data_IF_580501854846
#
_entry.id   IF_580501854846
#
_cell.length_a   1.000
_cell.length_b   1.000
_cell.length_c   1.000
_cell.angle_alpha   90.00
_cell.angle_beta   90.00
_cell.angle_gamma   90.00
#
_symmetry.space_group_name_H-M   'P 1'
#
loop_
_entity.id
_entity.type
_entity.pdbx_description
1 polymer ?
#
# COMPACT_ATOMS: atom_id res chain seq x y z
N UNK A 1 22.34 39.60 25.30
CA UNK A 1 21.59 39.07 26.21
C UNK A 1 21.85 37.46 24.98
N UNK A 2 22.19 36.73 24.99
CA UNK A 2 22.89 36.08 23.57
C UNK A 2 21.67 34.85 23.14
N UNK A 3 21.74 34.78 21.77
CA UNK A 3 20.28 34.06 21.16
C UNK A 3 20.62 32.73 21.97
N UNK A 4 19.06 32.47 22.70
CA UNK A 4 18.81 31.17 22.36
C UNK A 4 18.59 30.61 21.21
N UNK A 5 19.52 29.92 19.94
CA UNK A 5 18.96 29.03 19.40
C UNK A 5 17.93 28.22 19.76
N UNK A 6 16.65 28.29 19.51
CA UNK A 6 15.95 27.51 19.48
C UNK A 6 16.36 25.91 18.12
N UNK A 7 17.28 25.25 19.28
CA UNK A 7 17.36 23.95 19.21
C UNK A 7 15.98 23.08 19.15
N UNK A 8 16.29 22.86 17.61
CA UNK A 8 15.09 22.09 17.37
C UNK A 8 14.77 20.99 18.31
N UNK A 9 12.94 21.01 18.42
CA UNK A 9 12.52 19.67 18.93
C UNK A 9 13.05 18.49 19.12
N UNK A 10 13.20 17.68 19.94
CA UNK A 10 14.14 16.12 20.09
C UNK A 10 12.60 15.62 19.26
N UNK A 11 13.07 14.67 18.01
CA UNK A 11 12.01 13.73 17.10
C UNK A 11 11.38 12.68 18.25
N UNK A 12 12.54 12.62 19.53
CA UNK A 12 11.70 11.55 20.87
C UNK A 12 11.53 12.29 22.02
N UNK A 13 10.53 13.02 22.32
CA UNK A 13 11.18 13.27 24.15
C UNK A 13 10.31 12.19 25.10
N UNK A 14 11.68 11.30 25.27
CA UNK A 14 11.60 10.29 26.60
C UNK A 14 12.28 9.11 26.16
N UNK A 15 11.90 7.93 26.92
CA UNK A 15 11.74 6.89 26.22
C UNK A 15 11.29 6.58 25.49
N UNK A 16 11.63 5.36 24.69
CA UNK A 16 11.04 4.87 23.75
C UNK A 16 10.05 3.98 23.40
N UNK A 17 8.40 4.72 23.23
CA UNK A 17 7.33 3.37 23.30
C UNK A 17 6.49 3.56 22.19
N UNK A 18 6.16 2.28 21.84
CA UNK A 18 5.38 2.06 20.70
C UNK A 18 4.62 2.25 20.49
N UNK A 19 3.09 3.13 21.10
CA UNK A 19 2.31 3.93 21.65
C UNK A 19 1.97 5.18 22.08
N UNK A 20 1.62 6.16 21.92
CA UNK A 20 1.29 7.53 22.71
C UNK A 20 0.35 6.74 23.08
N UNK A 21 0.38 7.64 24.74
CA UNK A 21 -0.61 8.11 25.90
C UNK A 21 -1.98 8.28 25.08
N UNK A 22 -3.29 7.80 25.43
CA UNK A 22 -4.38 8.18 24.98
C UNK A 22 -4.88 8.99 26.16
N UNK A 23 -4.38 9.17 27.49
CA UNK A 23 -5.15 10.44 28.26
C UNK A 23 -5.55 11.57 27.61
N UNK A 24 -7.02 11.89 27.74
CA UNK A 24 -7.69 13.03 27.30
C UNK A 24 -8.03 13.63 28.32
N UNK A 25 -7.61 15.18 28.89
CA UNK A 25 -8.12 15.81 29.89
C UNK A 25 -9.08 17.23 28.81
N UNK A 26 -9.87 17.51 29.19
CA UNK A 26 -10.86 18.70 27.97
C UNK A 26 -10.27 19.39 28.44
N UNK A 27 -9.88 20.50 27.10
CA UNK A 27 -9.58 21.73 27.03
C UNK A 27 -10.61 22.97 26.93
N UNK A 28 -12.13 22.15 26.68
CA UNK A 28 -12.72 23.19 26.50
C UNK A 28 -13.61 24.19 27.14
N UNK A 29 -14.18 25.11 26.87
CA UNK A 29 -14.69 25.88 27.63
C UNK A 29 -16.46 25.36 28.25
N UNK A 30 -16.70 24.83 27.97
CA UNK A 30 -18.12 24.14 27.99
C UNK A 30 -17.94 22.32 27.95
N UNK A 31 -18.89 21.69 28.88
CA UNK A 31 -19.03 20.52 28.80
C UNK A 31 -19.41 20.18 27.33
N UNK A 32 -20.36 20.79 27.10
CA UNK A 32 -20.73 20.18 26.05
C UNK A 32 -19.79 20.62 24.49
N UNK A 33 -19.20 20.93 24.43
CA UNK A 33 -17.96 20.90 23.46
C UNK A 33 -16.97 20.23 23.45
N UNK A 34 -16.99 19.75 25.03
CA UNK A 34 -15.82 18.31 25.45
C UNK A 34 -16.58 17.19 24.81
N UNK A 35 -18.11 16.79 24.95
CA UNK A 35 -18.80 15.99 24.40
C UNK A 35 -18.95 16.08 23.23
N UNK A 36 -18.68 17.21 22.38
CA UNK A 36 -19.10 17.45 20.82
C UNK A 36 -17.51 16.75 20.43
N UNK A 37 -16.34 16.97 21.43
CA UNK A 37 -15.15 16.84 20.61
C UNK A 37 -14.80 15.12 20.92
N UNK A 38 -15.68 14.92 21.65
CA UNK A 38 -15.26 12.91 22.09
C UNK A 38 -16.86 12.57 21.02
N UNK A 39 -16.67 12.74 20.19
CA UNK A 39 -17.98 12.24 19.39
C UNK A 39 -17.17 11.29 18.31
N UNK A 40 -17.92 10.40 17.94
CA UNK A 40 -17.71 9.00 17.40
C UNK A 40 -16.59 9.44 16.03
N UNK A 41 -16.58 10.55 15.93
CA UNK A 41 -16.01 10.65 14.41
C UNK A 41 -14.77 12.08 14.49
N UNK A 42 -14.93 12.62 15.72
CA UNK A 42 -14.58 13.65 16.32
C UNK A 42 -13.11 13.68 16.62
N UNK A 43 -13.53 12.39 17.52
CA UNK A 43 -11.96 12.30 18.66
C UNK A 43 -10.93 11.60 18.19
N UNK A 44 -9.87 12.60 18.21
CA UNK A 44 -8.48 12.37 17.78
C UNK A 44 -7.73 11.27 18.28
N UNK A 45 -8.02 10.52 19.82
CA UNK A 45 -7.11 9.96 20.72
C UNK A 45 -7.67 8.52 20.18
N UNK A 46 -8.65 8.46 19.65
CA UNK A 46 -9.51 7.25 19.05
C UNK A 46 -8.74 6.81 17.18
N UNK A 47 -9.08 7.91 16.26
CA UNK A 47 -9.07 8.43 14.93
C UNK A 47 -8.20 6.73 14.13
N UNK A 48 -7.28 6.26 14.62
CA UNK A 48 -6.96 5.34 14.40
C UNK A 48 -7.36 4.26 14.23
N UNK A 49 -8.15 3.74 15.86
CA UNK A 49 -9.19 3.23 15.44
C UNK A 49 -10.88 2.83 15.10
N UNK A 50 -10.84 4.40 14.44
CA UNK A 50 -12.00 4.81 13.60
C UNK A 50 -11.67 4.57 12.22
N UNK A 51 -10.08 4.91 11.58
CA UNK A 51 -10.07 5.20 10.39
C UNK A 51 -9.05 4.08 9.80
N UNK A 52 -7.69 3.72 10.38
CA UNK A 52 -7.31 3.04 9.92
C UNK A 52 -7.11 1.21 10.15
N UNK A 53 -7.99 1.11 11.09
CA UNK A 53 -8.09 -0.34 11.98
C UNK A 53 -9.74 -0.86 10.59
N UNK A 54 -10.61 0.01 10.46
CA UNK A 54 -11.29 -0.22 9.51
C UNK A 54 -10.94 -0.60 7.62
N UNK A 55 -9.93 0.32 7.63
CA UNK A 55 -9.28 0.10 6.54
C UNK A 55 -8.48 -0.99 6.54
N UNK A 56 -7.76 -1.34 7.40
CA UNK A 56 -7.49 -3.08 7.72
C UNK A 56 -8.04 -4.06 7.74
N UNK A 57 -9.18 -3.66 7.82
CA UNK A 57 -10.45 -5.05 8.45
C UNK A 57 -11.12 -4.90 6.95
N UNK A 58 -11.01 -3.44 6.33
CA UNK A 58 -11.96 -3.91 4.73
C UNK A 58 -10.70 -4.67 3.62
N UNK A 59 -9.27 -4.52 4.21
CA UNK A 59 -8.58 -5.50 3.10
C UNK A 59 -8.40 -6.52 3.24
N UNK A 60 -8.13 -6.93 4.41
CA UNK A 60 -8.34 -8.21 5.01
C UNK A 60 -9.15 -8.78 4.81
N UNK A 61 -10.71 -8.83 4.97
CA UNK A 61 -11.72 -9.67 4.74
C UNK A 61 -11.63 -9.43 3.33
N UNK A 62 -11.64 -8.53 1.81
CA UNK A 62 -11.68 -9.06 0.80
C UNK A 62 -10.35 -10.51 0.44
N UNK A 63 -9.49 -10.39 1.24
CA UNK A 63 -8.26 -11.70 1.10
C UNK A 63 -8.59 -12.64 1.64
N UNK A 64 -9.65 -12.42 2.71
CA UNK A 64 -10.18 -13.93 3.60
C UNK A 64 -11.22 -14.89 2.53
N UNK A 65 -11.49 -13.66 1.97
CA UNK A 65 -12.90 -14.31 1.33
C UNK A 65 -12.48 -15.08 0.30
N UNK A 66 -11.22 -14.71 -0.95
CA UNK A 66 -10.47 -15.21 -1.64
C UNK A 66 -9.69 -15.98 -1.49
N UNK A 67 -9.26 -16.26 0.17
CA UNK A 67 -8.67 -17.24 0.43
C UNK A 67 -9.25 -18.76 0.87
N UNK A 68 -10.79 -18.58 1.72
CA UNK A 68 -11.51 -18.94 1.64
C UNK A 68 -12.02 -19.85 0.36
N UNK A 69 -12.30 -18.92 -0.64
CA UNK A 69 -12.50 -19.32 -2.33
C UNK A 69 -11.54 -20.50 -2.21
N UNK A 70 -10.26 -20.09 -2.42
CA UNK A 70 -8.80 -21.26 -2.73
C UNK A 70 -8.94 -22.43 -2.15
N UNK A 71 -8.90 -22.23 -0.63
CA UNK A 71 -9.03 -23.54 0.38
C UNK A 71 -10.07 -24.05 -0.27
N UNK A 72 -11.27 -23.71 -0.18
CA UNK A 72 -12.87 -24.66 -0.77
C UNK A 72 -12.00 -25.33 -1.97
N UNK A 73 -12.03 -25.38 -2.86
CA UNK A 73 -11.35 -25.72 -3.88
C UNK A 73 -10.08 -26.49 -3.93
N UNK A 74 -9.67 -26.09 -3.14
CA UNK A 74 -8.40 -27.38 -3.21
C UNK A 74 -8.96 -28.47 -2.09
N UNK A 75 -9.87 -28.22 -1.31
CA UNK A 75 -10.14 -29.32 -0.32
C UNK A 75 -11.24 -29.84 -0.63
N UNK A 76 -12.30 -29.47 -1.06
CA UNK A 76 -13.84 -29.79 -1.08
C UNK A 76 -13.47 -30.96 -1.83
N UNK A 77 -14.25 -31.93 -1.44
CA UNK A 77 -14.63 -33.07 -2.57
C UNK A 77 -15.45 -33.07 -3.69
N UNK A 78 -15.12 -34.01 -4.71
CA UNK A 78 -15.46 -33.96 -6.11
C UNK A 78 -16.82 -34.03 -6.12
N UNK A 79 -17.69 -34.81 -4.97
CA UNK A 79 -19.32 -34.69 -5.30
C UNK A 79 -19.94 -33.09 -4.31
N UNK A 80 -19.04 -32.59 -3.81
CA UNK A 80 -19.28 -31.05 -3.60
C UNK A 80 -19.40 -30.42 -5.01
N UNK A 81 -18.12 -30.23 -5.85
CA UNK A 81 -17.46 -29.57 -6.51
C UNK A 81 -18.34 -29.57 -7.87
N UNK A 82 -19.21 -30.81 -7.76
CA UNK A 82 -20.00 -31.27 -8.93
C UNK A 82 -20.91 -30.39 -8.69
N UNK A 83 -21.59 -30.32 -7.92
CA UNK A 83 -23.72 -29.53 -7.54
C UNK A 83 -23.55 -28.31 -8.66
N UNK A 84 -24.78 -28.20 -9.03
CA UNK A 84 -24.92 -27.10 -9.38
C UNK A 84 -24.89 -25.54 -8.94
N UNK A 85 -24.86 -25.55 -8.16
CA UNK A 85 -24.31 -24.10 -7.15
C UNK A 85 -23.11 -23.88 -7.71
N UNK A 86 -21.84 -24.72 -7.05
CA UNK A 86 -20.79 -24.56 -7.08
C UNK A 86 -20.11 -24.22 -8.51
N UNK A 87 -20.99 -25.47 -9.51
CA UNK A 87 -20.75 -25.27 -10.95
C UNK A 87 -20.81 -23.49 -11.36
N UNK A 88 -22.14 -23.26 -11.31
CA UNK A 88 -22.43 -21.64 -11.77
C UNK A 88 -21.92 -20.76 -10.81
N UNK A 89 -21.37 -20.69 -9.51
CA UNK A 89 -20.06 -19.93 -8.81
C UNK A 89 -18.75 -19.84 -9.22
N UNK A 90 -18.81 -20.91 -9.66
CA UNK A 90 -17.22 -21.02 -10.67
C UNK A 90 -17.36 -20.42 -12.08
N UNK A 91 -18.34 -20.91 -12.53
CA UNK A 91 -18.53 -20.07 -13.86
C UNK A 91 -18.60 -18.97 -13.88
N UNK A 92 -19.55 -17.99 -12.78
CA UNK A 92 -19.32 -16.58 -12.68
C UNK A 92 -18.28 -16.00 -12.41
N UNK A 93 -17.14 -16.64 -11.38
CA UNK A 93 -16.40 -16.42 -11.00
C UNK A 93 -15.29 -16.28 -11.60
N UNK A 94 -15.18 -17.37 -12.86
CA UNK A 94 -14.31 -17.08 -14.18
C UNK A 94 -14.79 -16.33 -15.30
N UNK A 95 -15.99 -15.89 -15.70
CA UNK A 95 -16.41 -14.85 -16.33
C UNK A 95 -16.01 -13.65 -15.86
N UNK A 96 -16.33 -13.18 -14.40
CA UNK A 96 -15.41 -11.89 -13.76
C UNK A 96 -14.44 -11.68 -14.11
N UNK A 97 -13.76 -12.96 -13.99
CA UNK A 97 -12.06 -12.79 -13.86
C UNK A 97 -11.44 -12.79 -15.31
N UNK A 98 -11.86 -13.38 -16.56
CA UNK A 98 -12.02 -13.05 -17.81
C UNK A 98 -12.91 -12.12 -18.48
N UNK A 99 -13.73 -11.21 -18.34
CA UNK A 99 -14.27 -10.46 -19.05
C UNK A 99 -13.70 -9.17 -19.02
N UNK A 100 -13.33 -8.93 -20.56
CA UNK A 100 -12.25 -7.66 -20.51
C UNK A 100 -13.35 -6.89 -21.35
N UNK A 101 -13.68 -5.37 -21.60
CA UNK A 101 -13.79 -4.56 -22.57
C UNK A 101 -12.92 -4.00 -23.55
N UNK A 102 -12.94 -4.23 -24.62
CA UNK A 102 -11.58 -3.27 -25.66
C UNK A 102 -12.84 -2.40 -25.84
N UNK A 103 -11.80 -0.64 -25.33
CA UNK A 103 -12.27 0.66 -25.72
C UNK A 103 -11.80 0.69 -27.53
N UNK A 104 -12.16 1.06 -28.69
CA UNK A 104 -11.73 0.90 -29.87
C UNK A 104 -10.92 2.44 -30.28
N UNK A 105 -11.54 3.59 -29.21
CA UNK A 105 -10.83 4.50 -29.50
C UNK A 105 -9.63 4.96 -28.75
N UNK A 106 -9.01 4.76 -28.14
CA UNK A 106 -7.86 4.11 -27.15
C UNK A 106 -6.81 2.76 -27.51
N UNK A 107 -7.76 2.29 -28.38
CA UNK A 107 -6.96 1.34 -28.64
C UNK A 107 -5.97 0.16 -26.79
N UNK A 108 -7.59 0.20 -26.37
CA UNK A 108 -7.03 0.40 -24.81
C UNK A 108 -7.95 -1.20 -24.58
N UNK A 109 -7.21 -1.77 -23.83
CA UNK A 109 -8.32 -3.14 -22.74
C UNK A 109 -8.47 -2.88 -21.55
N UNK A 110 -9.58 -2.71 -21.03
CA UNK A 110 -10.41 -3.00 -19.86
C UNK A 110 -9.22 -3.62 -18.76
N UNK A 111 -9.31 -3.53 -17.43
CA UNK A 111 -8.79 -4.81 -16.53
C UNK A 111 -10.27 -5.66 -16.59
N UNK A 112 -10.01 -6.89 -16.30
CA UNK A 112 -11.30 -7.76 -15.90
C UNK A 112 -12.19 -7.61 -14.79
N UNK A 113 -13.30 -7.63 -15.28
CA UNK A 113 -15.06 -6.40 -14.94
C UNK A 113 -14.93 -7.28 -13.14
N UNK A 114 -14.58 -8.18 -12.64
CA UNK A 114 -14.23 -8.50 -11.45
C UNK A 114 -13.29 -7.04 -10.41
N UNK A 115 -12.04 -6.97 -11.31
CA UNK A 115 -11.61 -6.44 -10.95
C UNK A 115 -11.82 -5.04 -10.63
N UNK A 116 -12.69 -4.45 -12.11
CA UNK A 116 -12.98 -3.10 -12.18
C UNK A 116 -14.22 -2.92 -10.97
N UNK A 117 -15.31 -4.48 -9.89
CA UNK A 117 -15.91 -3.76 -9.37
C UNK A 117 -15.41 -4.58 -7.75
N UNK A 118 -14.06 -4.92 -7.72
CA UNK A 118 -13.72 -4.53 -6.54
C UNK A 118 -13.02 -3.27 -6.19
N UNK A 119 -12.69 -2.61 -7.51
CA UNK A 119 -12.01 -1.49 -6.99
C UNK A 119 -12.88 -0.39 -6.76
N UNK A 120 -14.31 -0.24 -7.48
CA UNK A 120 -15.40 0.23 -7.67
C UNK A 120 -16.02 0.18 -5.89
N UNK A 121 -15.93 -0.81 -5.32
CA UNK A 121 -16.29 -1.30 -3.96
C UNK A 121 -15.14 -0.27 -3.25
N UNK A 122 -13.99 -0.81 -3.34
CA UNK A 122 -12.41 0.37 -2.65
C UNK A 122 -13.17 1.53 -2.66
N UNK A 123 -13.38 2.26 -4.03
CA UNK A 123 -13.83 3.51 -4.49
C UNK A 123 -15.02 4.25 -3.09
N UNK A 124 -15.76 3.41 -3.44
CA UNK A 124 -16.80 3.65 -2.53
C UNK A 124 -16.91 3.92 -0.93
N UNK A 125 -16.00 3.00 -0.65
CA UNK A 125 -15.05 2.29 0.62
C UNK A 125 -14.48 3.75 0.42
N UNK A 126 -13.27 4.38 0.46
CA UNK A 126 -12.64 6.03 1.00
C UNK A 126 -13.59 6.98 0.37
N UNK A 127 -14.23 6.87 -0.30
CA UNK A 127 -15.09 8.08 -0.49
C UNK A 127 -16.32 8.19 0.81
N UNK A 128 -16.82 7.16 0.92
CA UNK A 128 -17.30 7.03 2.04
C UNK A 128 -17.39 7.41 3.35
N UNK A 129 -15.70 6.89 3.64
CA UNK A 129 -14.85 7.15 4.85
C UNK A 129 -14.01 8.59 4.97
N UNK A 130 -13.71 9.07 3.64
CA UNK A 130 -13.52 10.10 3.51
C UNK A 130 -14.33 11.57 3.73
N UNK A 131 -15.81 11.63 3.02
CA UNK A 131 -16.57 12.25 2.77
C UNK A 131 -18.17 12.65 3.97
N UNK A 132 -18.49 11.32 4.04
CA UNK A 132 -19.54 11.20 5.37
C UNK A 132 -19.42 11.65 6.60
N UNK A 133 -17.94 10.99 7.21
CA UNK A 133 -17.85 11.51 8.83
C UNK A 133 -17.62 13.21 8.03
N UNK A 134 -18.31 13.75 9.90
CA UNK A 134 -18.19 15.85 9.66
C UNK A 134 -17.87 15.66 10.87
N UNK A 135 -17.68 17.18 11.28
CA UNK A 135 -17.22 18.03 10.02
C UNK A 135 -15.89 17.78 9.75
N UNK A 136 -16.04 18.68 8.37
CA UNK A 136 -14.41 18.42 7.74
C UNK A 136 -13.35 19.62 7.96
N UNK A 137 -13.72 21.07 9.14
CA UNK A 137 -12.44 21.26 9.81
C UNK A 137 -13.19 21.65 11.29
N UNK A 138 -12.28 22.20 11.95
CA UNK A 138 -13.15 22.81 13.07
C UNK A 138 -13.55 23.65 13.04
N UNK A 139 -14.74 24.38 13.90
CA UNK A 139 -15.47 25.16 13.83
C UNK A 139 -14.17 26.66 14.23
N UNK A 140 -14.15 27.49 13.37
CA UNK A 140 -13.39 28.84 13.84
C UNK A 140 -14.02 29.72 15.19
N UNK A 141 -13.53 29.42 16.12
CA UNK A 141 -14.31 30.18 17.50
C UNK A 141 -13.05 31.65 17.84
N UNK A 142 -13.66 32.70 18.03
CA UNK A 142 -12.87 33.92 18.05
C UNK A 142 -12.11 33.31 19.72
N UNK A 143 -12.75 32.80 20.71
CA UNK A 143 -12.36 32.28 21.40
C UNK A 143 -10.70 31.08 21.22
N UNK A 144 -9.49 31.14 21.83
CA UNK A 144 -8.72 30.17 22.09
C UNK A 144 -8.85 28.98 22.50
N UNK A 145 -10.28 28.53 21.69
CA UNK A 145 -10.78 26.86 21.85
C UNK A 145 -9.53 25.69 20.96
N UNK A 146 -8.43 25.57 21.53
CA UNK A 146 -7.89 24.82 20.75
C UNK A 146 -8.71 23.31 20.43
N UNK A 147 -8.79 23.18 19.03
CA UNK A 147 -9.54 21.95 18.82
C UNK A 147 -8.83 20.82 18.37
N UNK A 148 -7.28 20.74 18.78
CA UNK A 148 -6.01 20.12 18.66
C UNK A 148 -6.13 20.25 17.07
N UNK A 149 -4.62 20.98 16.80
CA UNK A 149 -4.10 21.50 15.38
C UNK A 149 -3.89 20.61 14.15
N UNK A 150 -5.18 19.33 14.40
CA UNK A 150 -5.69 18.69 13.27
C UNK A 150 -6.63 18.57 12.82
N UNK A 151 -7.01 19.32 11.59
CA UNK A 151 -8.59 19.62 10.91
C UNK A 151 -9.01 17.78 10.67
N UNK A 152 -10.38 18.09 11.32
CA UNK A 152 -11.09 16.16 11.59
C UNK A 152 -10.73 15.76 9.46
N UNK A 153 -11.31 16.18 8.70
CA UNK A 153 -10.86 15.68 7.64
C UNK A 153 -9.18 15.31 7.68
N UNK A 154 -8.72 16.20 7.71
CA UNK A 154 -6.83 16.31 7.89
C UNK A 154 -6.78 14.79 8.05
N UNK A 155 -7.14 14.39 10.11
CA UNK A 155 -7.31 13.40 10.55
C UNK A 155 -7.60 12.08 9.79
N UNK A 156 -8.88 11.83 9.60
CA UNK A 156 -9.44 10.87 8.86
C UNK A 156 -8.43 10.56 7.80
N UNK A 157 -8.19 11.53 6.37
CA UNK A 157 -7.59 10.47 5.42
C UNK A 157 -5.89 10.31 6.05
N UNK A 158 -5.48 11.16 6.68
CA UNK A 158 -4.31 10.45 7.22
C UNK A 158 -4.16 8.96 7.90
N UNK A 159 -4.98 8.91 8.63
CA UNK A 159 -5.26 7.67 9.00
C UNK A 159 -5.72 6.30 7.59
N UNK A 160 -6.20 6.21 7.24
CA UNK A 160 -6.86 5.85 6.13
C UNK A 160 -5.65 5.52 5.21
N UNK A 161 -5.19 6.86 4.67
CA UNK A 161 -3.95 6.71 4.32
C UNK A 161 -2.80 5.73 4.86
N UNK A 162 -2.45 5.71 6.46
CA UNK A 162 -1.28 4.73 6.60
C UNK A 162 -1.75 2.89 6.84
N UNK A 163 -3.35 3.29 6.73
CA UNK A 163 -4.22 1.73 6.79
C UNK A 163 -3.88 1.09 5.33
N UNK A 164 -3.91 1.76 4.34
CA UNK A 164 -3.47 0.99 2.86
C UNK A 164 -1.95 0.63 2.99
N UNK A 165 -1.11 1.02 3.94
CA UNK A 165 0.61 1.51 3.70
C UNK A 165 0.68 -0.25 3.70
N UNK A 166 0.73 -1.10 4.65
CA UNK A 166 0.88 -2.70 4.82
C UNK A 166 0.09 -3.77 3.65
N UNK A 167 -0.65 -3.09 2.98
CA UNK A 167 -0.89 -3.85 1.91
C UNK A 167 -0.59 -3.54 0.49
N UNK A 168 -0.24 -2.22 0.59
CA UNK A 168 0.67 -1.91 -0.41
C UNK A 168 2.27 -2.54 -0.96
N UNK A 169 2.82 -3.38 0.13
CA UNK A 169 3.94 -3.47 0.28
C UNK A 169 3.69 -5.23 0.03
N UNK A 170 2.17 -5.27 0.74
CA UNK A 170 2.07 -7.16 0.59
C UNK A 170 1.71 -7.88 -0.71
N UNK A 171 1.04 -6.53 -1.46
CA UNK A 171 0.87 -6.58 -3.19
C UNK A 171 1.90 -6.15 -4.03
N UNK A 172 3.14 -5.80 -3.34
CA UNK A 172 4.34 -5.31 -4.53
C UNK A 172 5.02 -6.30 -5.10
N UNK A 173 5.61 -7.57 -4.30
CA UNK A 173 6.22 -8.46 -3.52
C UNK A 173 5.91 -9.97 -5.15
N UNK A 174 6.98 -10.29 -5.92
CA UNK A 174 6.94 -11.10 -7.06
C UNK A 174 6.23 -12.92 -5.85
N UNK A 175 6.96 -12.79 -4.87
CA UNK A 175 6.73 -13.60 -3.90
C UNK A 175 6.13 -12.83 -2.63
N UNK A 176 4.44 -13.41 -2.59
CA UNK A 176 3.78 -12.65 -1.71
C UNK A 176 3.06 -13.48 -0.95
N UNK A 177 2.61 -12.86 0.39
CA UNK A 177 1.93 -14.28 1.35
C UNK A 177 0.21 -14.41 0.78
N UNK A 178 0.25 -13.01 -0.17
CA UNK A 178 -1.71 -13.24 -0.17
C UNK A 178 -1.71 -14.45 -1.93
N UNK A 179 -0.99 -14.70 -2.43
CA UNK A 179 -0.53 -15.46 -3.66
C UNK A 179 -0.80 -17.16 -2.91
N UNK A 180 -0.11 -17.48 -2.20
CA UNK A 180 0.11 -18.44 -0.71
C UNK A 180 -1.16 -18.64 -0.24
N UNK A 181 -2.06 -17.78 0.16
CA UNK A 181 -3.12 -18.02 0.96
C UNK A 181 -4.48 -18.34 -0.06
N UNK A 182 -4.39 -17.00 -1.02
CA UNK A 182 -5.70 -16.62 -1.75
C UNK A 182 -5.17 -17.34 -3.68
N UNK A 183 -4.18 -18.18 -3.80
CA UNK A 183 -3.98 -18.48 -5.29
C UNK A 183 -3.81 -17.31 -6.49
N UNK A 184 -3.92 -16.16 -6.14
CA UNK A 184 -4.28 -15.26 -7.05
C UNK A 184 -2.96 -14.75 -7.56
N UNK A 185 -2.83 -14.84 -8.38
CA UNK A 185 -1.14 -14.22 -9.47
C UNK A 185 -0.52 -13.37 -8.84
N UNK A 186 0.87 -13.15 -8.87
CA UNK A 186 1.65 -11.58 -8.79
C UNK A 186 0.94 -10.65 -9.79
N UNK A 187 1.02 -11.44 -10.88
CA UNK A 187 0.47 -10.55 -11.92
C UNK A 187 -0.60 -9.49 -11.69
N UNK A 188 -1.74 -10.33 -11.30
CA UNK A 188 -3.16 -9.74 -10.67
C UNK A 188 -2.73 -8.78 -9.22
N UNK A 189 -2.04 -9.31 -8.67
CA UNK A 189 -2.28 -8.29 -7.29
C UNK A 189 -1.13 -6.98 -7.80
N UNK A 190 -0.08 -7.08 -8.79
CA UNK A 190 0.12 -5.96 -9.27
C UNK A 190 -1.18 -4.78 -10.03
N UNK A 191 -1.83 -5.14 -9.82
CA UNK A 191 -3.36 -4.36 -10.09
C UNK A 191 -3.51 -3.68 -8.50
N UNK A 192 -4.11 -4.40 -8.22
CA UNK A 192 -3.72 -4.14 -6.45
C UNK A 192 -3.18 -3.24 -5.97
N UNK A 193 -1.60 -3.53 -5.86
CA UNK A 193 -0.77 -2.57 -5.67
C UNK A 193 -0.76 -1.56 -6.37
N UNK A 194 -0.94 -0.86 -7.64
CA UNK A 194 -1.35 0.22 -7.89
C UNK A 194 -2.36 0.83 -7.81
N UNK A 195 -3.71 0.47 -7.60
CA UNK A 195 -4.80 1.06 -7.26
C UNK A 195 -5.01 1.41 -5.56
N UNK A 196 -4.41 0.40 -4.58
CA UNK A 196 -4.09 0.81 -3.43
C UNK A 196 -3.02 2.10 -2.83
N UNK A 197 -2.08 2.31 -4.07
CA UNK A 197 -0.91 3.28 -4.07
C UNK A 197 -2.07 4.28 -4.65
N UNK A 198 -2.52 4.20 -5.44
CA UNK A 198 -3.87 5.54 -5.50
C UNK A 198 -4.55 6.20 -4.49
N UNK A 199 -5.13 5.08 -4.14
CA UNK A 199 -6.04 5.55 -2.88
C UNK A 199 -5.63 6.24 -1.49
N UNK A 200 -4.12 5.61 -1.36
CA UNK A 200 -3.18 6.09 -0.37
C UNK A 200 -2.24 7.78 -0.70
N UNK A 201 -2.10 7.68 -2.08
CA UNK A 201 -1.71 8.72 -2.46
C UNK A 201 -2.97 9.90 -2.46
N UNK A 202 -4.18 9.41 -2.73
CA UNK A 202 -5.24 10.71 -3.10
C UNK A 202 -5.44 10.90 -1.48
N UNK A 203 -5.52 9.82 -0.49
CA UNK A 203 -6.45 10.26 0.88
C UNK A 203 -4.59 11.02 1.69
N UNK A 204 -3.61 10.90 0.90
CA UNK A 204 -2.25 11.80 1.47
C UNK A 204 -2.33 13.65 1.26
N UNK A 205 -2.92 13.60 -0.19
CA UNK A 205 -3.48 14.93 -0.59
C UNK A 205 -4.41 15.36 0.25
N UNK A 206 -5.22 14.49 0.41
CA UNK A 206 -6.16 14.83 1.29
C UNK A 206 -6.33 15.37 2.89
N UNK A 207 -5.27 14.91 3.45
CA UNK A 207 -4.96 15.02 4.11
C UNK A 207 -3.67 16.19 4.48
N UNK A 208 -3.33 16.47 3.70
CA UNK A 208 -1.83 17.20 3.64
C UNK A 208 -2.98 18.99 2.82
N UNK A 209 -3.58 18.76 1.95
CA UNK A 209 -4.61 20.01 1.81
C UNK A 209 -5.23 21.13 2.72
N UNK A 210 -6.02 20.07 3.62
CA UNK A 210 -6.95 20.80 4.89
C UNK A 210 -5.85 21.14 5.89
N UNK A 211 -4.49 20.90 6.24
CA UNK A 211 -3.54 21.54 6.79
C UNK A 211 -3.51 22.55 6.14
N UNK A 212 -2.95 22.26 4.80
CA UNK A 212 -2.93 23.87 4.18
C UNK A 212 -3.91 25.06 4.45
N UNK A 213 -4.62 24.44 4.03
CA UNK A 213 -5.66 25.44 3.84
C UNK A 213 -6.13 26.33 5.56
N UNK A 214 -6.14 25.36 6.59
CA UNK A 214 -6.58 26.08 7.61
C UNK A 214 -5.25 26.88 8.33
N UNK A 215 -4.17 26.68 7.78
CA UNK A 215 -2.71 27.30 8.84
C UNK A 215 -2.82 28.66 7.95
N UNK A 216 -2.75 28.41 6.48
CA UNK A 216 -2.90 29.78 6.10
C UNK A 216 -3.99 30.58 6.50
N UNK A 217 -5.25 30.54 6.72
CA UNK A 217 -6.73 30.99 7.10
C UNK A 217 -6.45 31.39 8.68
N UNK A 218 -5.55 30.52 9.46
CA UNK A 218 -5.00 31.08 10.81
C UNK A 218 -3.80 32.01 11.12
N UNK A 219 -3.30 32.20 9.48
CA UNK A 219 -1.72 32.60 9.86
C UNK A 219 -0.87 31.95 10.56
N UNK A 220 -1.05 30.95 10.54
CA UNK A 220 -0.13 29.79 11.30
C UNK A 220 1.40 29.47 10.43
N UNK A 221 0.83 29.45 9.52
CA UNK A 221 1.44 28.18 8.26
C UNK A 221 3.23 28.73 7.96
N UNK A 222 3.79 30.11 8.41
CA UNK A 222 5.32 29.71 8.67
C UNK A 222 5.91 29.59 10.00
N UNK A 223 4.72 29.44 11.11
CA UNK A 223 5.13 29.34 12.15
C UNK A 223 5.54 27.62 11.97
N UNK A 224 4.14 27.36 11.36
CA UNK A 224 4.14 25.55 11.76
C UNK A 224 5.88 25.19 10.52
N UNK A 225 5.80 25.69 9.56
CA UNK A 225 6.58 25.20 8.58
C UNK A 225 7.85 25.54 9.28
N UNK A 226 8.30 26.61 10.40
CA UNK A 226 9.54 26.66 10.89
C UNK A 226 9.92 25.85 12.40
N UNK A 227 9.08 25.50 13.26
CA UNK A 227 8.57 24.68 14.29
C UNK A 227 8.32 23.48 14.38
N UNK A 228 7.21 23.00 13.39
CA UNK A 228 6.67 21.98 13.53
C UNK A 228 7.49 20.96 12.47
N UNK A 229 8.02 19.65 13.08
CA UNK A 229 8.99 19.00 12.31
C UNK A 229 8.11 18.10 11.21
N UNK A 230 6.77 17.86 11.67
CA UNK A 230 5.78 17.23 10.55
C UNK A 230 5.65 17.73 9.25
N UNK A 231 5.79 18.96 9.28
CA UNK A 231 5.25 19.42 8.14
C UNK A 231 5.90 19.32 6.86
N UNK A 232 7.44 19.45 7.67
CA UNK A 232 8.68 19.57 6.17
C UNK A 232 8.45 17.71 5.99
N UNK A 233 8.91 17.09 6.79
CA UNK A 233 9.06 15.51 6.79
C UNK A 233 7.99 14.74 5.54
N UNK A 234 6.18 15.46 6.48
CA UNK A 234 5.35 15.68 5.46
C UNK A 234 5.06 15.39 4.30
N UNK A 235 5.94 16.75 4.00
CA UNK A 235 6.17 17.09 2.36
C UNK A 235 6.90 16.49 1.33
N UNK A 236 8.10 15.94 2.35
CA UNK A 236 9.08 15.13 2.08
C UNK A 236 8.40 14.00 1.48
N UNK A 237 7.68 13.22 2.26
CA UNK A 237 7.16 11.81 1.99
C UNK A 237 6.21 12.40 0.89
N UNK A 238 5.64 13.45 0.88
CA UNK A 238 4.18 13.61 -0.26
C UNK A 238 5.06 13.66 -1.43
N UNK A 239 6.15 14.29 -1.92
CA UNK A 239 6.41 14.47 -2.91
C UNK A 239 7.51 13.05 -3.32
N UNK A 240 8.18 11.83 -2.60
CA UNK A 240 8.22 10.76 -2.90
C UNK A 240 7.06 10.04 -3.30
N UNK A 241 5.80 9.90 -2.71
CA UNK A 241 5.21 9.55 -3.33
C UNK A 241 4.50 9.95 -4.64
N UNK A 242 4.58 11.42 -4.75
CA UNK A 242 3.85 11.50 -5.98
C UNK A 242 4.59 11.15 -6.69
N UNK A 243 6.18 11.13 -6.59
CA UNK A 243 6.77 10.41 -7.86
C UNK A 243 6.98 8.75 -7.94
N UNK A 244 6.40 8.06 -6.73
CA UNK A 244 6.35 6.69 -6.93
C UNK A 244 4.54 6.07 -7.59
N UNK A 245 3.76 7.92 -7.67
CA UNK A 245 2.88 7.44 -8.03
C UNK A 245 3.01 7.87 -9.84
N UNK A 246 3.50 8.96 -9.77
CA UNK A 246 3.32 9.46 -11.37
C UNK A 246 4.53 8.99 -12.40
N UNK A 247 5.36 8.57 -12.04
CA UNK A 247 6.76 8.08 -12.35
C UNK A 247 6.42 6.41 -13.06
N UNK A 248 5.86 5.95 -12.06
CA UNK A 248 4.83 4.26 -12.46
C UNK A 248 4.13 4.48 -13.40
N UNK A 249 3.72 5.05 -14.24
CA UNK A 249 2.88 5.30 -15.30
C UNK A 249 2.94 4.50 -16.50
N UNK A 250 2.37 4.45 -16.97
CA UNK A 250 2.95 3.07 -18.04
C UNK A 250 3.75 4.06 -19.31
N UNK A 251 3.78 5.21 -19.48
CA UNK A 251 4.32 5.86 -20.73
C UNK A 251 5.88 5.85 -20.47
N UNK A 252 6.00 6.96 -18.68
CA UNK A 252 6.61 6.67 -18.55
C UNK A 252 7.95 5.88 -17.78
N UNK A 253 7.35 4.77 -17.86
CA UNK A 253 8.53 3.77 -17.27
C UNK A 253 8.72 2.74 -18.51
N UNK A 254 7.87 2.94 -19.42
CA UNK A 254 8.39 2.59 -20.94
C UNK A 254 9.58 2.72 -21.36
N UNK A 255 10.30 4.54 -20.89
CA UNK A 255 11.23 5.14 -22.07
C UNK A 255 12.51 4.86 -20.84
N UNK A 256 12.89 4.27 -19.56
CA UNK A 256 14.11 3.81 -19.55
C UNK A 256 13.26 2.61 -18.00
N UNK A 257 13.29 1.24 -18.39
CA UNK A 257 12.82 0.53 -17.05
C UNK A 257 13.78 0.07 -16.26
N UNK A 258 15.04 0.17 -16.76
CA UNK A 258 15.87 -0.32 -15.74
C UNK A 258 16.09 1.79 -14.66
N UNK A 259 15.92 2.22 -14.92
CA UNK A 259 16.24 4.10 -14.25
C UNK A 259 14.63 3.91 -13.40
N UNK A 260 13.56 3.67 -14.03
CA UNK A 260 12.65 3.62 -13.46
C UNK A 260 12.52 2.83 -12.10
N UNK A 261 13.18 1.75 -12.23
CA UNK A 261 13.15 0.70 -11.15
C UNK A 261 14.14 0.90 -10.19
N UNK A 262 15.32 1.39 -10.15
CA UNK A 262 15.99 1.93 -9.52
C UNK A 262 15.63 3.22 -8.68
N UNK A 263 15.31 4.22 -9.64
CA UNK A 263 14.54 5.50 -8.70
C UNK A 263 13.49 5.20 -8.41
N UNK A 264 12.27 4.00 -8.38
CA UNK A 264 11.33 3.60 -7.64
C UNK A 264 11.57 3.56 -5.89
N UNK A 265 12.36 2.35 -5.88
CA UNK A 265 13.28 1.83 -5.00
C UNK A 265 13.62 3.04 -3.68
N UNK A 266 14.82 3.71 -4.83
CA UNK A 266 14.77 4.75 -3.87
C UNK A 266 13.73 5.64 -2.98
N UNK A 267 12.92 6.08 -4.67
CA UNK A 267 12.12 6.83 -3.67
C UNK A 267 11.36 6.21 -2.47
N UNK A 268 11.01 4.82 -2.89
CA UNK A 268 10.31 4.42 -1.89
C UNK A 268 11.02 3.87 -0.40
N UNK A 269 12.18 3.95 -0.40
CA UNK A 269 13.03 4.53 1.09
C UNK A 269 12.71 5.50 1.42
N UNK A 270 13.51 6.45 0.73
CA UNK A 270 12.80 8.43 0.94
C UNK A 270 11.50 8.32 1.59
N UNK A 271 10.87 7.94 0.86
CA UNK A 271 9.03 8.25 1.04
C UNK A 271 8.88 7.44 2.91
N UNK A 272 9.18 5.93 2.61
CA UNK A 272 9.36 4.77 4.02
C UNK A 272 10.01 5.80 5.45
N UNK A 273 11.04 6.19 4.95
CA UNK A 273 12.10 7.09 6.05
C UNK A 273 11.27 7.94 6.50
N UNK A 274 10.98 8.95 5.35
CA UNK A 274 10.23 10.44 6.24
C UNK A 274 9.00 10.31 5.96
N UNK A 275 7.99 9.72 5.60
CA UNK A 275 6.74 8.78 6.78
C UNK A 275 6.89 8.59 8.07
N UNK A 276 8.04 7.59 8.21
CA UNK A 276 8.24 7.35 9.44
C UNK A 276 8.61 8.18 10.47
N UNK A 277 9.23 9.34 10.12
CA UNK A 277 9.24 10.29 10.93
C UNK A 277 8.50 11.31 11.28
N UNK A 278 8.07 11.24 10.23
CA UNK A 278 6.77 12.12 9.89
C UNK A 278 5.25 11.26 11.04
N UNK A 279 5.36 10.49 10.95
CA UNK A 279 3.92 9.74 11.68
C UNK A 279 4.81 9.79 13.35
N UNK A 280 6.02 9.49 13.81
CA UNK A 280 6.88 9.51 15.24
C UNK A 280 5.91 8.48 15.73
N UNK A 281 5.60 8.29 17.05
CA UNK A 281 4.73 7.50 18.06
C UNK A 281 3.40 7.62 18.32
N UNK A 282 2.97 8.56 16.92
CA UNK A 282 1.63 9.23 17.65
C UNK A 282 0.56 8.31 17.19
N UNK A 283 -0.32 7.81 18.27
CA UNK A 283 -1.18 6.68 18.51
C UNK A 283 -0.67 5.48 18.21
N UNK A 284 -1.04 4.54 17.64
CA UNK A 284 -0.72 2.93 17.06
C UNK A 284 0.15 3.08 15.72
N UNK A 285 0.68 4.20 14.96
CA UNK A 285 1.14 4.50 14.05
C UNK A 285 2.52 3.35 13.34
N UNK A 286 3.38 3.37 14.63
CA UNK A 286 4.60 2.60 14.36
C UNK A 286 3.88 1.15 14.08
N UNK A 287 2.45 0.47 14.92
CA UNK A 287 2.68 -0.60 14.21
C UNK A 287 2.01 -1.20 13.12
N UNK A 288 1.91 -0.25 12.43
CA UNK A 288 1.60 -0.09 10.65
C UNK A 288 2.90 -0.25 10.56
N UNK A 289 3.85 0.51 11.02
CA UNK A 289 5.81 0.26 9.95
C UNK A 289 5.87 -1.29 9.99
N UNK A 290 5.81 -2.11 11.49
CA UNK A 290 6.18 -2.89 12.05
C UNK A 290 5.58 -3.92 11.02
N UNK A 291 3.87 -4.03 11.16
CA UNK A 291 3.50 -4.83 10.34
C UNK A 291 3.64 -4.77 8.99
N UNK A 292 4.50 -3.58 8.17
CA UNK A 292 4.53 -3.38 6.80
C UNK A 292 6.07 -4.20 6.59
N UNK A 293 6.79 -3.89 7.69
CA UNK A 293 8.16 -4.18 7.33
C UNK A 293 8.42 -6.01 7.61
N UNK A 294 7.19 -6.77 8.29
CA UNK A 294 7.43 -7.85 9.29
C UNK A 294 6.55 -8.32 7.54
N UNK A 295 5.62 -7.94 6.83
CA UNK A 295 5.01 -8.52 5.31
C UNK A 295 5.89 -8.49 4.58
N UNK A 296 7.02 -7.24 4.22
CA UNK A 296 7.85 -7.30 3.41
C UNK A 296 9.17 -8.07 3.68
N UNK A 297 9.42 -8.34 5.24
CA UNK A 297 10.81 -9.09 5.59
C UNK A 297 10.47 -10.78 5.42
N UNK A 298 9.36 -11.21 5.30
CA UNK A 298 8.79 -12.56 5.36
C UNK A 298 8.88 -13.17 3.80
N UNK A 299 8.24 -11.79 2.97
CA UNK A 299 8.15 -12.22 1.78
C UNK A 299 9.48 -12.11 1.32
N UNK A 300 10.10 -11.15 1.38
CA UNK A 300 11.84 -11.32 1.12
C UNK A 300 12.41 -12.65 1.33
N UNK A 301 12.41 -13.31 2.64
CA UNK A 301 12.97 -14.60 3.28
C UNK A 301 12.44 -15.35 2.56
N UNK A 302 10.69 -15.43 2.26
CA UNK A 302 10.75 -16.94 1.74
C UNK A 302 10.78 -16.68 0.03
N UNK A 303 11.19 -15.98 -0.58
CA UNK A 303 11.96 -15.86 -1.96
C UNK A 303 13.38 -16.53 -1.81
N UNK A 304 14.24 -16.22 -0.90
CA UNK A 304 15.71 -16.26 -0.79
C UNK A 304 15.77 -17.57 -0.03
N UNK A 305 14.45 -18.38 0.52
CA UNK A 305 14.96 -19.80 0.90
C UNK A 305 14.78 -20.29 -0.31
N UNK A 306 13.50 -20.21 -0.80
CA UNK A 306 12.99 -21.74 -2.07
C UNK A 306 13.86 -20.73 -3.44
N UNK A 307 15.23 -20.13 -3.30
CA UNK A 307 16.04 -19.89 -4.32
C UNK A 307 17.25 -20.92 -3.80
N UNK A 308 17.62 -20.50 -2.36
CA UNK A 308 18.77 -21.41 -2.16
C UNK A 308 17.97 -22.75 -2.00
N UNK A 309 17.31 -23.55 -1.32
CA UNK A 309 17.25 -24.66 -1.06
C UNK A 309 15.88 -25.36 -1.93
N UNK A 310 15.08 -25.22 -2.46
CA UNK A 310 14.59 -25.68 -3.38
C UNK A 310 15.17 -25.84 -5.20
N UNK A 311 15.83 -24.48 -5.77
CA UNK A 311 16.43 -24.89 -6.42
C UNK A 311 18.06 -24.15 -6.98
N UNK A 312 18.63 -23.95 -5.80
CA UNK A 312 19.79 -23.98 -5.61
C UNK A 312 20.48 -23.08 -6.85
N UNK A 313 21.70 -22.38 -6.55
CA UNK A 313 22.36 -21.47 -7.06
C UNK A 313 23.84 -21.61 -8.16
N UNK A 314 23.96 -22.90 -7.79
CA UNK A 314 25.09 -23.61 -8.71
C UNK A 314 24.51 -24.12 -10.15
N UNK A 315 23.49 -23.87 -10.23
CA UNK A 315 23.14 -24.53 -11.83
C UNK A 315 23.53 -23.49 -13.28
N UNK A 316 24.10 -24.12 -13.84
CA UNK A 316 24.78 -23.63 -15.16
C UNK A 316 23.98 -23.51 -15.98
N UNK A 317 23.40 -22.57 -16.50
CA UNK A 317 22.13 -21.73 -17.84
C UNK A 317 23.12 -21.90 -19.04
N UNK A 318 22.33 -22.50 -20.43
CA UNK A 318 23.25 -22.76 -22.09
C UNK A 318 22.57 -21.13 -22.66
N UNK A 319 22.84 -20.51 -22.55
CA UNK A 319 22.10 -19.59 -23.82
C UNK A 319 22.39 -19.55 -24.77
N UNK A 320 21.49 -19.48 -25.87
CA UNK A 320 21.72 -20.33 -27.94
C UNK A 320 20.58 -19.15 -27.77
N UNK A 321 21.04 -18.50 -29.64
CA UNK A 321 19.95 -17.67 -29.80
C UNK A 321 19.34 -18.92 -31.11
N UNK A 322 17.44 -19.32 -30.93
CA UNK A 322 17.22 -19.81 -31.81
C UNK A 322 16.70 -18.91 -32.97
N UNK A 323 16.34 -20.28 -34.22
CA UNK A 323 16.54 -19.56 -35.56
C UNK A 323 15.28 -18.76 -35.98
N UNK A 324 14.62 -18.75 -34.92
CA UNK A 324 13.72 -17.16 -34.73
C UNK A 324 13.72 -15.84 -34.22
N UNK A 325 15.25 -15.97 -34.00
CA UNK A 325 15.56 -14.57 -33.30
C UNK A 325 15.24 -14.73 -31.27
N UNK A 326 14.82 -15.58 -30.81
CA UNK A 326 14.22 -15.54 -29.74
C UNK A 326 15.62 -15.99 -28.83
N UNK A 327 15.83 -15.92 -28.15
CA UNK A 327 16.99 -16.18 -26.29
C UNK A 327 16.20 -17.19 -25.84
N UNK A 328 16.53 -18.43 -26.51
CA UNK A 328 16.36 -19.85 -25.32
C UNK A 328 17.56 -20.13 -24.42
N UNK A 329 17.19 -19.97 -23.24
CA UNK A 329 17.83 -20.13 -22.06
C UNK A 329 17.97 -21.79 -21.50
N UNK A 330 18.32 -22.94 -21.67
CA UNK A 330 18.60 -23.92 -20.83
C UNK A 330 18.98 -24.09 -20.00
N UNK A 331 17.79 -24.23 -18.54
CA UNK A 331 18.68 -24.32 -17.29
C UNK A 331 18.59 -25.98 -16.82
N UNK A 332 19.37 -26.67 -15.83
CA UNK A 332 18.75 -28.16 -15.79
C UNK A 332 18.28 -27.51 -13.88
N UNK A 333 17.24 -28.45 -14.60
CA UNK A 333 16.37 -28.29 -13.70
C UNK A 333 15.48 -29.52 -12.73
N UNK A 334 15.31 -29.58 -11.55
CA UNK A 334 14.58 -31.01 -10.99
C UNK A 334 12.92 -30.53 -10.48
N UNK A 335 12.39 -28.77 -10.93
CA UNK A 335 11.08 -29.17 -10.81
C UNK A 335 10.28 -29.05 -12.39
N UNK A 336 9.77 -29.90 -11.77
CA UNK A 336 7.92 -30.31 -12.62
C UNK A 336 7.00 -29.00 -12.65
N UNK A 337 6.56 -28.99 -14.09
CA UNK A 337 5.67 -27.91 -14.43
C UNK A 337 4.52 -28.31 -15.74
N UNK A 338 3.58 -27.40 -15.33
CA UNK A 338 2.82 -27.70 -16.37
C UNK A 338 2.58 -26.51 -17.64
N UNK A 339 1.94 -27.32 -18.99
CA UNK A 339 1.78 -26.49 -20.11
C UNK A 339 1.09 -25.14 -19.45
N UNK A 340 1.99 -23.47 -19.66
CA UNK A 340 1.28 -22.27 -19.50
C UNK A 340 2.41 -21.91 -17.93
N UNK A 341 2.83 -22.33 -17.67
CA UNK A 341 3.72 -22.25 -16.39
C UNK A 341 4.91 -21.02 -16.70
N UNK A 342 4.83 -20.03 -15.81
CA UNK A 342 5.89 -19.45 -16.16
C UNK A 342 7.52 -19.66 -14.66
N UNK A 343 8.47 -19.34 -14.90
CA UNK A 343 9.70 -19.25 -13.93
C UNK A 343 10.27 -17.71 -13.83
N UNK A 344 10.75 -17.92 -12.82
CA UNK A 344 11.11 -16.43 -12.88
C UNK A 344 12.84 -16.80 -12.60
N UNK A 345 13.78 -16.57 -13.34
CA UNK A 345 15.59 -16.85 -13.45
C UNK A 345 16.51 -15.26 -13.34
N UNK A 346 17.00 -15.70 -12.29
CA UNK A 346 18.03 -14.57 -12.26
C UNK A 346 19.40 -15.26 -12.80
N UNK A 347 20.03 -14.39 -13.28
CA UNK A 347 21.90 -14.26 -13.92
C UNK A 347 22.74 -13.95 -12.76
N UNK A 348 23.56 -15.14 -12.35
CA UNK A 348 24.56 -14.74 -10.97
C UNK A 348 25.65 -13.71 -11.97
N UNK A 349 25.99 -13.88 -12.97
CA UNK A 349 26.83 -13.62 -13.55
C UNK A 349 27.30 -12.17 -14.20
N UNK A 350 25.99 -11.57 -14.08
CA UNK A 350 25.56 -10.14 -15.06
C UNK A 350 26.14 -9.09 -14.03
N UNK A 351 26.95 -9.29 -13.11
CA UNK A 351 27.10 -7.98 -12.14
C UNK A 351 25.92 -7.51 -11.47
N UNK A 352 25.60 -5.99 -11.62
CA UNK A 352 24.22 -5.26 -10.85
C UNK A 352 23.51 -5.72 -10.95
N UNK A 353 23.03 -6.81 -12.72
CA UNK A 353 22.01 -6.92 -12.99
C UNK A 353 21.51 -8.59 -11.96
N UNK A 354 23.06 -9.22 -11.51
CA UNK A 354 22.42 -10.45 -10.51
C UNK A 354 21.28 -10.10 -9.76
N UNK A 355 20.81 -8.46 -9.16
CA UNK A 355 19.57 -8.19 -8.14
C UNK A 355 18.74 -8.57 -9.05
N UNK A 356 18.42 -8.98 -10.54
CA UNK A 356 17.41 -8.40 -11.22
C UNK A 356 16.43 -9.81 -10.98
N UNK A 357 15.36 -10.33 -11.47
CA UNK A 357 14.52 -11.26 -11.72
C UNK A 357 13.86 -11.32 -12.54
N UNK A 358 13.92 -11.75 -14.02
CA UNK A 358 12.94 -12.11 -15.01
C UNK A 358 12.38 -12.91 -15.12
N UNK A 359 10.62 -12.64 -15.83
CA UNK A 359 9.88 -13.65 -16.16
C UNK A 359 10.16 -14.91 -17.51
N UNK A 360 10.60 -15.97 -17.47
CA UNK A 360 10.60 -16.86 -19.15
C UNK A 360 9.29 -17.78 -18.86
N UNK A 361 8.86 -18.02 -19.69
CA UNK A 361 7.67 -18.96 -19.72
C UNK A 361 8.37 -20.31 -19.95
N UNK A 362 7.74 -21.78 -19.01
CA UNK A 362 8.32 -22.66 -19.30
C UNK A 362 7.97 -23.12 -20.73
N UNK A 363 8.97 -23.51 -21.90
CA UNK A 363 8.65 -24.23 -22.78
C UNK A 363 9.38 -25.56 -22.19
N UNK A 364 8.03 -26.92 -22.64
CA UNK A 364 7.95 -27.99 -22.27
C UNK A 364 9.41 -28.62 -23.16
N UNK A 365 9.59 -29.88 -22.37
CA UNK A 365 10.84 -30.75 -23.28
C UNK A 365 10.54 -31.58 -24.72
#
# INVERSE_FOLDING_TARGET
>A
MDGMAIHGTPWMPGPVRLHEARDYQCSQNTTRECDYYQEYWHFWYEADHRFALPTVAFFTSIIILFAFAHAFQQLAPTSLQRTPIVRRTTALDRFLSYRVFRIRAWNWNSAPLGILLLSLVGTIYFACMTLVPSPYYWPLTETLNYWGGSPPLATRSGWLSLGCMPFVFLTAGKSNLITAVTGVSHEKLQVFHRWISYAFFVTALIHTFPFIVYNIRTYQMVMQWNTNFDYWTGVVALIAQAWLTFASISPLRAISYEWFKFSHFVAALVFMVFLFFHCGYTLSAWDYFIVTGVFFALSWLHRQLRIYFEHGVNSRATVSLAANGFVCVRVPTKAVWHVGQHFFVRFMTLGIHAASIHPFSGISP
#
